data_IF_087741272935
#
_entry.id   IF_087741272935
#
_cell.length_a   1.000
_cell.length_b   1.000
_cell.length_c   1.000
_cell.angle_alpha   90.00
_cell.angle_beta   90.00
_cell.angle_gamma   90.00
#
_symmetry.space_group_name_H-M   'P 1'
#
loop_
_entity.id
_entity.type
_entity.pdbx_description
1 polymer ?
#
# COMPACT_ATOMS: atom_id res chain seq x y z
N UNK A 1 -2.80 13.92 -23.14
CA UNK A 1 -2.84 13.79 -21.43
C UNK A 1 -2.19 12.24 -21.68
N UNK A 2 -0.64 12.41 -20.78
CA UNK A 2 -0.53 11.05 -20.26
C UNK A 2 -1.22 10.67 -19.57
N UNK A 3 -1.90 9.49 -19.36
CA UNK A 3 -2.91 9.18 -18.04
C UNK A 3 -1.28 8.22 -17.10
N UNK A 4 -1.39 8.77 -16.37
CA UNK A 4 -0.32 8.08 -14.92
C UNK A 4 -0.93 6.66 -14.67
N UNK A 5 0.11 5.59 -14.04
CA UNK A 5 -0.04 4.46 -14.28
C UNK A 5 -0.84 3.54 -13.28
N UNK A 6 -1.51 4.68 -12.21
CA UNK A 6 -2.55 4.59 -11.10
C UNK A 6 -3.89 4.51 -11.37
N UNK A 7 -4.08 5.65 -12.71
CA UNK A 7 -4.81 6.19 -13.17
C UNK A 7 -5.05 5.01 -14.45
N UNK A 8 -4.50 4.55 -15.11
CA UNK A 8 -4.11 3.34 -16.16
C UNK A 8 -4.65 2.21 -15.37
N UNK A 9 -4.55 1.56 -14.46
CA UNK A 9 -5.09 0.67 -13.69
C UNK A 9 -5.74 0.34 -12.83
N UNK A 10 -6.56 1.92 -12.50
CA UNK A 10 -7.94 2.06 -12.00
C UNK A 10 -8.85 1.44 -13.07
N UNK A 11 -8.75 2.31 -14.40
CA UNK A 11 -9.55 1.57 -15.88
C UNK A 11 -9.50 0.08 -16.21
N UNK A 12 -8.32 -0.29 -15.98
CA UNK A 12 -8.30 -2.33 -16.35
C UNK A 12 -8.96 -2.53 -14.82
N UNK A 13 -9.43 -2.17 -13.98
CA UNK A 13 -9.60 -2.91 -12.78
C UNK A 13 -11.48 -2.81 -13.39
N UNK A 14 -11.57 -1.63 -13.29
CA UNK A 14 -13.16 -1.29 -13.92
C UNK A 14 -13.60 -1.69 -15.20
N UNK A 15 -13.01 -2.75 -16.27
CA UNK A 15 -12.76 -3.46 -17.31
C UNK A 15 -13.03 -4.78 -16.69
N UNK A 16 -12.31 -4.99 -15.85
CA UNK A 16 -12.24 -6.67 -15.09
C UNK A 16 -13.42 -6.68 -14.47
N UNK A 17 -13.82 -6.11 -13.49
CA UNK A 17 -14.83 -6.23 -12.29
C UNK A 17 -15.96 -6.42 -12.83
N UNK A 18 -16.86 -7.16 -12.04
CA UNK A 18 -18.39 -7.58 -11.64
C UNK A 18 -19.04 -6.29 -11.31
N UNK A 19 -20.09 -5.91 -11.37
CA UNK A 19 -21.24 -4.33 -11.05
C UNK A 19 -20.80 -3.93 -9.72
N UNK A 20 -20.43 -4.72 -8.39
CA UNK A 20 -20.88 -4.80 -7.44
C UNK A 20 -19.48 -4.43 -6.60
N UNK A 21 -18.28 -4.04 -7.08
CA UNK A 21 -17.31 -4.10 -6.54
C UNK A 21 -16.09 -2.66 -7.30
N UNK A 22 -17.39 -1.89 -7.78
CA UNK A 22 -16.35 -0.46 -8.30
C UNK A 22 -14.93 -0.22 -7.73
N UNK A 23 -13.75 -0.24 -8.26
CA UNK A 23 -12.69 -0.20 -8.28
C UNK A 23 -12.28 1.25 -7.73
N UNK A 24 -11.46 2.04 -6.68
CA UNK A 24 -11.36 3.00 -6.36
C UNK A 24 -9.89 3.45 -6.22
N UNK A 25 -9.54 4.42 -6.64
CA UNK A 25 -7.92 4.90 -6.47
C UNK A 25 -7.85 6.03 -5.73
N UNK A 26 -7.00 5.80 -4.44
CA UNK A 26 -6.53 6.73 -3.59
C UNK A 26 -5.28 6.98 -4.05
N UNK A 27 -5.35 8.46 -4.18
CA UNK A 27 -3.35 8.74 -3.79
C UNK A 27 -3.11 9.79 -2.80
N UNK A 28 -1.70 8.98 -2.63
CA UNK A 28 -1.05 9.68 -2.13
C UNK A 28 0.15 10.65 -2.50
N UNK A 29 0.98 11.31 -1.65
CA UNK A 29 2.37 11.63 -2.06
C UNK A 29 3.16 10.89 -2.50
N UNK A 30 2.98 9.85 -2.40
CA UNK A 30 4.32 9.04 -2.82
C UNK A 30 4.02 7.71 -3.32
N UNK A 31 2.77 7.11 -3.51
CA UNK A 31 2.14 6.08 -4.31
C UNK A 31 0.65 6.17 -4.25
N UNK A 32 0.01 5.44 -5.26
CA UNK A 32 -1.35 5.30 -5.94
C UNK A 32 -1.87 3.82 -4.94
N UNK A 33 -2.89 3.57 -4.45
CA UNK A 33 -3.55 2.71 -3.99
C UNK A 33 -4.89 2.30 -4.13
N UNK A 34 -4.93 1.34 -5.04
CA UNK A 34 -6.45 0.42 -5.71
C UNK A 34 -6.81 -0.15 -4.83
N UNK A 35 -8.41 -0.03 -4.72
CA UNK A 35 -9.25 -0.92 -3.81
C UNK A 35 -10.44 -0.95 -4.58
N UNK A 36 -10.60 -3.01 -4.67
CA UNK A 36 -11.54 -3.69 -5.07
C UNK A 36 -11.78 -4.92 -4.46
N UNK A 37 -13.15 -5.13 -4.06
CA UNK A 37 -12.87 -6.15 -3.29
C UNK A 37 -12.84 -5.82 -1.68
N UNK A 38 -12.73 -7.56 -1.94
CA UNK A 38 -11.50 -8.35 -0.65
C UNK A 38 -9.70 -7.45 -0.49
N UNK A 39 -9.33 -7.09 -1.62
CA UNK A 39 -7.85 -6.44 -1.79
C UNK A 39 -8.06 -5.19 -2.09
N UNK A 40 -6.64 -4.52 -1.26
CA UNK A 40 -5.96 -3.25 -1.72
C UNK A 40 -4.71 -3.66 -2.34
N UNK A 41 -4.30 -2.89 -3.58
CA UNK A 41 -2.94 -2.73 -3.89
C UNK A 41 -2.29 -1.35 -3.78
N UNK A 42 -1.37 -1.33 -3.20
CA UNK A 42 -0.65 -0.22 -3.36
C UNK A 42 0.79 0.15 -3.97
N UNK A 43 1.02 0.98 -5.20
CA UNK A 43 1.95 0.90 -6.44
C UNK A 43 2.59 2.46 -5.75
N UNK A 44 3.95 2.43 -5.53
CA UNK A 44 4.92 3.14 -5.26
C UNK A 44 5.09 4.25 -6.63
N UNK A 45 4.71 5.67 -6.42
CA UNK A 45 5.06 6.94 -7.47
C UNK A 45 6.84 6.63 -8.40
N UNK A 46 6.98 6.22 -9.25
CA UNK A 46 8.61 6.85 -9.98
C UNK A 46 8.94 8.19 -9.65
N UNK A 47 9.73 8.31 -7.80
CA UNK A 47 9.97 9.58 -7.50
C UNK A 47 11.67 9.82 -6.63
N UNK A 48 12.07 10.70 -6.82
CA UNK A 48 13.26 10.61 -5.52
C UNK A 48 12.69 12.22 -5.25
N UNK A 49 13.11 11.74 -3.39
CA UNK A 49 12.70 12.44 -2.54
C UNK A 49 13.91 12.71 -1.63
N UNK A 50 14.12 13.61 -1.31
CA UNK A 50 15.02 13.54 0.08
C UNK A 50 15.24 12.57 0.79
N UNK A 51 14.04 11.69 1.38
CA UNK A 51 13.71 10.33 2.78
C UNK A 51 13.16 9.29 1.58
N UNK A 52 13.46 9.52 0.61
CA UNK A 52 12.91 8.42 -0.13
C UNK A 52 13.23 8.14 -1.58
N UNK A 53 13.67 7.22 -2.27
CA UNK A 53 14.12 6.86 -3.69
C UNK A 53 13.88 5.73 -3.97
N UNK A 54 12.41 6.09 -5.43
CA UNK A 54 11.90 4.88 -5.90
C UNK A 54 11.75 5.02 -7.32
N UNK A 55 12.58 5.90 -7.99
CA UNK A 55 12.82 6.47 -9.31
C UNK A 55 13.49 5.53 -10.01
N UNK A 56 14.03 3.88 -9.38
CA UNK A 56 14.21 2.93 -10.54
C UNK A 56 13.18 1.61 -9.78
N UNK A 57 12.87 0.75 -11.17
CA UNK A 57 12.07 -0.28 -10.55
C UNK A 57 12.51 -1.57 -9.53
N UNK A 58 13.49 -1.31 -9.49
CA UNK A 58 14.74 -2.20 -8.67
C UNK A 58 14.08 -1.49 -7.40
N UNK A 59 14.48 -0.35 -6.95
CA UNK A 59 13.95 -0.20 -5.90
C UNK A 59 12.74 0.01 -5.40
N UNK A 60 11.75 0.13 -6.15
CA UNK A 60 10.37 0.13 -5.88
C UNK A 60 10.19 -1.42 -5.61
N UNK A 61 10.51 -2.13 -6.49
CA UNK A 61 10.52 -4.05 -5.73
C UNK A 61 11.30 -3.77 -4.28
N UNK A 62 12.49 -3.54 -3.97
CA UNK A 62 13.15 -3.28 -2.66
C UNK A 62 11.97 -3.02 -1.53
N UNK A 63 11.64 -1.92 -1.85
CA UNK A 63 10.71 -0.66 -1.32
C UNK A 63 9.66 -1.42 -0.98
N UNK A 64 8.77 -2.74 -1.57
CA UNK A 64 7.67 -3.14 -1.56
C UNK A 64 8.25 -4.03 -0.57
N UNK A 65 9.55 -5.02 -0.94
CA UNK A 65 9.59 -5.91 -0.25
C UNK A 65 9.88 -5.54 1.01
N UNK A 66 10.69 -4.54 1.42
CA UNK A 66 10.80 -3.84 2.85
C UNK A 66 9.15 -3.25 3.75
N UNK A 67 8.55 -3.00 2.52
CA UNK A 67 7.10 -2.59 3.16
C UNK A 67 6.29 -3.64 4.35
N UNK A 68 6.66 -5.12 3.15
CA UNK A 68 6.13 -6.21 3.07
C UNK A 68 6.71 -7.25 4.91
N UNK A 69 8.01 -6.64 5.25
CA UNK A 69 8.80 -7.35 5.77
C UNK A 69 8.56 -6.61 7.23
N UNK A 70 8.51 -4.84 6.95
CA UNK A 70 9.12 -4.20 8.20
C UNK A 70 7.20 -4.30 8.87
N UNK A 71 6.13 -4.14 8.48
CA UNK A 71 4.48 -4.18 8.28
C UNK A 71 3.82 -5.63 8.84
N UNK A 72 4.49 -6.65 8.58
CA UNK A 72 3.72 -8.18 9.21
C UNK A 72 4.46 -8.05 10.03
N UNK A 73 5.27 -7.51 10.99
CA UNK A 73 5.19 -8.01 12.29
C UNK A 73 4.13 -7.28 13.23
N UNK A 74 3.72 -6.57 12.58
CA UNK A 74 2.42 -5.98 13.59
C UNK A 74 0.84 -6.21 13.03
N UNK A 75 1.12 -6.27 11.53
CA UNK A 75 -0.34 -6.73 10.64
C UNK A 75 0.27 -7.96 9.87
N UNK A 76 0.08 -8.96 10.24
CA UNK A 76 0.42 -10.38 9.32
C UNK A 76 -0.35 -10.64 8.52
N UNK A 77 -1.68 -10.28 8.63
CA UNK A 77 -2.78 -10.81 8.17
C UNK A 77 -3.32 -9.72 7.42
N UNK A 78 -2.34 -8.37 7.53
CA UNK A 78 -2.93 -7.31 6.21
C UNK A 78 -2.27 -7.30 4.77
N UNK A 79 -1.04 -7.93 5.33
CA UNK A 79 -0.11 -7.84 3.84
C UNK A 79 0.37 -8.95 3.51
N UNK A 80 0.13 -8.90 2.33
CA UNK A 80 -0.27 -10.35 1.59
C UNK A 80 1.11 -10.87 0.87
N UNK A 81 1.82 -10.08 -0.26
CA UNK A 81 2.61 -10.49 -1.05
C UNK A 81 3.20 -9.15 -1.89
N UNK A 82 3.83 -8.86 -2.35
CA UNK A 82 4.47 -8.27 -3.42
C UNK A 82 3.96 -9.01 -4.69
N UNK A 83 3.69 -8.32 -5.81
CA UNK A 83 2.91 -8.72 -6.53
C UNK A 83 3.02 -7.69 -8.20
N UNK A 84 3.59 -8.43 -9.54
CA UNK A 84 3.87 -7.42 -10.31
C UNK A 84 2.72 -6.67 -10.88
N UNK A 85 3.08 -5.83 -11.68
CA UNK A 85 2.33 -4.88 -12.48
C UNK A 85 2.97 -5.23 -14.29
N UNK A 86 2.24 -5.63 -14.89
CA UNK A 86 3.17 -6.42 -16.05
C UNK A 86 2.39 -5.35 -17.36
N UNK A 87 2.47 -5.93 -18.79
CA UNK A 87 1.99 -5.13 -19.90
C UNK A 87 2.82 -3.92 -20.15
N UNK A 88 1.98 -2.64 -20.53
CA UNK A 88 2.72 -1.57 -20.84
C UNK A 88 2.08 -0.37 -20.11
N UNK A 89 2.79 0.91 -20.17
CA UNK A 89 2.08 1.82 -19.21
C UNK A 89 0.99 2.63 -19.62
N UNK A 90 0.64 2.09 -21.11
CA UNK A 90 -1.11 2.48 -21.39
C UNK A 90 -2.15 1.43 -21.09
N UNK A 91 -1.39 -0.01 -21.11
CA UNK A 91 -2.15 -1.15 -20.83
C UNK A 91 -1.88 -2.08 -19.47
N UNK A 92 -1.46 -1.41 -18.50
CA UNK A 92 -0.82 -2.12 -17.27
C UNK A 92 -1.83 -3.47 -16.76
N UNK A 93 -1.58 -4.36 -16.59
CA UNK A 93 -1.97 -5.51 -15.99
C UNK A 93 -1.57 -5.64 -14.51
N UNK A 94 -2.53 -5.42 -13.78
CA UNK A 94 -2.50 -6.18 -12.11
C UNK A 94 -2.28 -7.19 -11.97
N UNK A 95 -0.96 -8.07 -11.27
CA UNK A 95 -0.65 -9.36 -11.25
C UNK A 95 -1.12 -9.90 -12.75
N UNK A 96 -0.50 -9.65 -13.83
CA UNK A 96 -0.64 -10.48 -15.25
C UNK A 96 1.03 -11.02 -15.27
N UNK A 97 1.02 -11.59 -16.19
CA UNK A 97 2.19 -12.57 -16.62
C UNK A 97 3.25 -11.96 -17.41
N UNK A 98 4.19 -11.99 -17.59
CA UNK A 98 5.56 -11.88 -17.79
C UNK A 98 6.45 -10.04 -16.79
N UNK A 99 6.94 -9.89 -18.28
CA UNK A 99 7.97 -8.91 -17.70
C UNK A 99 7.34 -8.37 -16.43
N UNK A 100 7.42 -7.51 -15.08
CA UNK A 100 7.06 -6.04 -14.72
C UNK A 100 7.25 -4.85 -15.10
N UNK A 101 6.54 -3.95 -15.56
CA UNK A 101 6.54 -2.97 -15.60
C UNK A 101 6.68 -1.74 -14.57
N UNK A 102 5.85 -2.38 -13.26
CA UNK A 102 6.16 -1.92 -11.37
C UNK A 102 5.95 -3.05 -10.52
N UNK A 103 5.53 -2.95 -9.63
CA UNK A 103 5.04 -3.91 -8.43
C UNK A 103 4.18 -2.93 -7.46
N UNK A 104 3.51 -3.89 -7.23
CA UNK A 104 2.41 -3.80 -5.89
C UNK A 104 2.33 -4.43 -4.61
N UNK A 105 2.33 -3.54 -3.57
CA UNK A 105 2.31 -4.35 -2.32
C UNK A 105 0.66 -4.78 -2.82
N UNK A 106 0.30 -6.03 -2.19
CA UNK A 106 -1.03 -6.48 -2.12
C UNK A 106 -1.61 -6.54 -0.87
N UNK A 107 -2.70 -6.50 -0.45
CA UNK A 107 -2.93 -6.22 1.09
C UNK A 107 -4.92 -6.49 0.67
N UNK A 108 -5.11 -7.20 1.94
CA UNK A 108 -6.48 -6.83 2.26
C UNK A 108 -7.34 -5.12 2.66
N UNK A 109 -8.02 -5.45 1.68
CA UNK A 109 -9.18 -4.20 1.80
C UNK A 109 -9.64 -4.07 3.12
N UNK A 110 -9.80 -2.98 3.33
CA UNK A 110 -11.06 -3.19 4.65
C UNK A 110 -12.15 -1.66 4.68
N UNK A 111 -13.02 -2.09 5.16
CA UNK A 111 -14.10 -0.90 4.99
C UNK A 111 -13.24 0.98 5.69
N UNK A 112 -13.31 1.96 4.71
CA UNK A 112 -12.63 2.81 4.54
C UNK A 112 -13.49 3.81 5.78
N UNK A 113 -14.11 4.16 6.10
CA UNK A 113 -15.09 4.28 7.13
C UNK A 113 -14.80 3.38 8.72
N UNK A 114 -13.88 2.45 8.64
CA UNK A 114 -13.20 1.87 9.85
C UNK A 114 -11.76 2.02 9.67
N UNK A 115 -11.27 3.18 9.07
CA UNK A 115 -10.26 3.46 9.32
C UNK A 115 -10.10 4.36 10.74
N UNK A 116 -9.35 4.65 11.45
CA UNK A 116 -8.71 5.10 13.01
C UNK A 116 -9.23 6.71 12.41
N UNK A 117 -8.10 7.29 11.37
CA UNK A 117 -8.94 8.82 11.20
C UNK A 117 -10.34 9.07 11.16
N UNK A 118 -10.68 8.11 10.21
CA UNK A 118 -12.17 8.51 10.17
C UNK A 118 -13.42 7.93 11.22
N UNK A 119 -12.79 7.05 11.92
CA UNK A 119 -13.77 6.70 13.57
C UNK A 119 -13.59 7.86 14.29
N UNK A 120 -11.90 8.25 14.48
CA UNK A 120 -11.85 9.55 15.13
C UNK A 120 -12.42 10.94 14.90
N UNK A 121 -12.58 11.07 13.96
CA UNK A 121 -13.44 12.36 13.43
C UNK A 121 -15.04 12.36 13.61
N UNK A 122 -15.37 11.33 13.56
CA UNK A 122 -16.89 11.30 13.80
C UNK A 122 -16.65 11.35 15.83
N UNK A 123 -15.64 11.27 16.49
CA UNK A 123 -16.02 11.18 17.88
C UNK A 123 -16.64 10.11 18.28
N UNK A 124 -16.16 8.99 17.25
CA UNK A 124 -16.50 7.34 17.97
C UNK A 124 -15.50 6.92 18.19
N UNK A 125 -14.19 7.04 18.27
CA UNK A 125 -13.14 6.02 19.14
C UNK A 125 -13.11 6.13 20.70
N UNK A 126 -13.36 4.70 20.71
CA UNK A 126 -13.20 4.38 22.05
C UNK A 126 -12.05 4.88 23.10
N UNK A 127 -12.00 5.34 23.78
CA UNK A 127 -10.25 5.55 24.71
C UNK A 127 -9.92 4.46 24.85
N UNK A 128 -10.69 3.41 25.59
CA UNK A 128 -9.30 1.87 25.45
C UNK A 128 -8.85 1.34 24.02
N UNK A 129 -8.84 1.80 22.82
CA UNK A 129 -7.89 1.76 21.62
C UNK A 129 -7.08 2.16 21.37
N UNK A 130 -6.78 3.75 22.37
CA UNK A 130 -5.80 4.50 22.44
C UNK A 130 -4.93 3.69 23.54
N UNK A 131 -5.26 3.16 24.74
CA UNK A 131 -4.51 2.30 25.37
C UNK A 131 -4.25 1.28 24.53
N UNK A 132 -5.04 0.20 24.15
CA UNK A 132 -4.13 -0.80 23.51
C UNK A 132 -3.38 -0.42 22.87
N UNK A 133 -3.54 0.88 21.25
CA UNK A 133 -2.04 1.28 20.68
C UNK A 133 -1.46 1.26 21.38
N UNK A 134 -1.22 2.08 22.55
CA UNK A 134 -0.45 2.62 22.94
C UNK A 134 0.83 1.63 23.07
N UNK A 135 0.16 0.60 23.96
CA UNK A 135 0.54 -0.34 24.60
C UNK A 135 1.37 -1.93 23.57
N UNK A 136 0.82 -1.92 22.15
CA UNK A 136 1.32 -2.57 21.12
C UNK A 136 2.87 -2.07 21.12
N UNK A 137 2.51 -0.62 20.35
CA UNK A 137 3.58 0.18 20.44
C UNK A 137 4.91 0.16 21.23
N UNK A 138 4.68 0.37 22.61
CA UNK A 138 5.51 -0.23 23.08
C UNK A 138 6.19 -0.98 23.52
N UNK A 139 5.42 -2.31 23.85
CA UNK A 139 5.73 -3.62 23.49
C UNK A 139 6.55 -3.97 22.43
N UNK A 140 5.82 -3.52 21.11
CA UNK A 140 6.74 -3.38 20.17
C UNK A 140 8.35 -2.56 20.26
N UNK A 141 8.55 -1.78 20.68
CA UNK A 141 9.52 -0.88 20.60
C UNK A 141 10.52 -1.57 21.52
N UNK A 142 9.82 -1.96 22.60
CA UNK A 142 10.84 -3.03 23.52
C UNK A 142 11.51 -4.23 22.99
N UNK A 143 11.11 -4.36 22.29
CA UNK A 143 11.60 -6.01 21.69
C UNK A 143 12.20 -5.56 19.97
N UNK A 144 11.75 -4.56 19.43
CA UNK A 144 13.08 -4.28 18.09
C UNK A 144 13.96 -3.97 18.16
N UNK A 145 14.71 -4.59 16.85
CA UNK A 145 16.19 -3.83 16.82
C UNK A 145 16.56 -1.86 16.68
N UNK A 146 17.28 -1.91 17.72
CA UNK A 146 17.05 0.16 17.55
C UNK A 146 18.23 0.52 16.85
N UNK A 147 17.78 1.71 15.90
CA UNK A 147 18.52 2.01 15.04
C UNK A 147 19.82 2.36 15.30
N UNK A 148 21.62 1.76 14.60
CA UNK A 148 22.81 2.53 15.24
C UNK A 148 22.76 3.56 14.74
N UNK A 149 23.75 4.20 15.84
CA UNK A 149 23.99 5.55 15.61
C UNK A 149 24.68 6.12 14.30
N UNK A 150 24.73 5.61 13.18
CA UNK A 150 25.05 5.63 11.73
C UNK A 150 23.35 5.00 10.55
N UNK A 151 22.35 5.32 11.12
CA UNK A 151 21.11 5.15 10.72
C UNK A 151 21.02 6.54 9.97
N UNK A 152 20.85 6.66 8.50
CA UNK A 152 20.27 7.56 7.90
C UNK A 152 19.08 7.31 7.48
#
# INVERSE_FOLDING_TARGET
MMIDLGHALLGQLTERGHQTDKPQLLETHISWVLLQGDFAWKIKKPIHLAFVDFSTLEKRKYFCEEEIRLNRRLAPDLYLEVVPVTGTLQNPVLEGDGEPIDYAVKMKSFPQDRLLKTVASQGKLPAQYMDQIAGTLANFHDVIAVAGPESE
#
